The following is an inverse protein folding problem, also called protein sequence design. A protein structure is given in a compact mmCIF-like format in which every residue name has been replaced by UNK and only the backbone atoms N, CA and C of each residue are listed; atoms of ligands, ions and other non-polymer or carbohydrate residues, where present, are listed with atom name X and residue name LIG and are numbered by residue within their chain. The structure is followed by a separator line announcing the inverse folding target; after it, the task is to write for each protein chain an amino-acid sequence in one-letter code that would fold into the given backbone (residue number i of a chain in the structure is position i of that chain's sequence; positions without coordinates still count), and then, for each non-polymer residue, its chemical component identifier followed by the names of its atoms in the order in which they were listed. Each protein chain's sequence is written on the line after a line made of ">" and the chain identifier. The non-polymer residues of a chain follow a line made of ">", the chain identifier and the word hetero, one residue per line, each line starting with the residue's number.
data_IF_226159589245
#
_entry.id   IF_226159589245
#
_cell.length_a   1.000
_cell.length_b   1.000
_cell.length_c   1.000
_cell.angle_alpha   90.00
_cell.angle_beta   90.00
_cell.angle_gamma   90.00
#
_symmetry.space_group_name_H-M   'P 1'
#
loop_
_entity.id
_entity.type
_entity.pdbx_description
1 polymer ?
#
# COMPACT_ATOMS: atom_id res chain seq x y z
N UNK A 1 3.16 15.08 6.36
CA UNK A 1 2.25 16.02 6.05
C UNK A 1 2.25 16.75 4.89
N UNK A 2 1.92 16.36 3.79
CA UNK A 2 1.80 17.93 2.73
C UNK A 2 0.88 17.36 2.29
N UNK A 3 -0.44 18.59 2.16
CA UNK A 3 -1.66 18.15 1.22
C UNK A 3 -1.68 19.43 0.03
N UNK A 4 -1.42 18.58 -0.80
CA UNK A 4 -1.65 18.86 -2.60
C UNK A 4 -3.08 18.44 -3.26
N UNK A 5 -4.09 18.79 -3.28
CA UNK A 5 -5.41 18.66 -3.44
C UNK A 5 -5.23 19.20 -5.04
N UNK A 6 -5.34 18.66 -5.93
CA UNK A 6 -6.16 18.19 -7.11
C UNK A 6 -6.49 17.00 -8.03
N UNK A 7 -7.54 16.45 -8.02
CA UNK A 7 -8.23 15.43 -9.19
C UNK A 7 -8.88 15.89 -10.15
N UNK A 8 -8.63 16.04 -11.38
CA UNK A 8 -10.07 16.23 -12.17
C UNK A 8 -10.77 14.85 -12.42
N UNK A 9 -11.72 14.75 -12.06
CA UNK A 9 -12.79 13.74 -12.11
C UNK A 9 -12.63 13.24 -13.53
N UNK A 10 -12.44 11.85 -14.54
CA UNK A 10 -13.18 11.74 -15.62
C UNK A 10 -14.04 10.10 -14.69
N UNK A 11 -15.23 10.67 -15.35
CA UNK A 11 -16.76 9.91 -14.85
C UNK A 11 -16.30 8.36 -16.19
N UNK A 12 -16.33 7.58 -15.17
CA UNK A 12 -16.48 6.16 -15.94
C UNK A 12 -17.45 5.60 -14.97
N UNK A 13 -18.55 4.50 -15.52
CA UNK A 13 -19.62 3.80 -15.04
C UNK A 13 -19.15 3.19 -13.66
N UNK A 14 -19.52 3.16 -12.81
CA UNK A 14 -19.63 2.84 -11.16
C UNK A 14 -19.15 1.19 -11.19
N UNK A 15 -20.37 0.10 -11.86
CA UNK A 15 -19.90 -0.92 -11.84
C UNK A 15 -18.85 -1.74 -12.09
N UNK A 16 -18.38 -1.12 -13.68
CA UNK A 16 -16.86 -1.56 -14.60
C UNK A 16 -15.58 -1.37 -13.49
N UNK A 17 -15.91 0.09 -12.65
CA UNK A 17 -15.06 0.59 -11.73
C UNK A 17 -14.93 -0.52 -10.72
N UNK A 18 -15.95 -0.75 -9.99
CA UNK A 18 -16.04 -2.00 -8.73
C UNK A 18 -15.10 -3.13 -9.00
N UNK A 19 -14.86 -3.97 -10.30
CA UNK A 19 -14.78 -4.65 -10.16
C UNK A 19 -13.05 -4.70 -11.09
N UNK A 20 -12.49 -3.18 -11.47
CA UNK A 20 -11.51 -3.17 -11.76
C UNK A 20 -10.83 -2.90 -10.59
N UNK A 21 -11.27 -1.82 -9.68
CA UNK A 21 -10.89 -1.50 -8.24
C UNK A 21 -10.53 -2.76 -7.32
N UNK A 22 -10.75 -3.82 -7.67
CA UNK A 22 -10.16 -5.73 -6.94
C UNK A 22 -9.29 -5.82 -7.42
N UNK A 23 -8.46 -5.78 -8.57
CA UNK A 23 -7.90 -6.24 -9.22
C UNK A 23 -6.71 -5.57 -9.00
N UNK A 24 -6.81 -4.07 -8.65
CA UNK A 24 -5.86 -2.98 -8.12
C UNK A 24 -5.29 -3.23 -6.53
N UNK A 25 -6.38 -3.43 -5.99
CA UNK A 25 -6.63 -3.82 -4.04
C UNK A 25 -5.57 -4.68 -3.75
N UNK A 26 -4.27 -3.70 -3.46
CA UNK A 26 -3.16 -4.66 -2.91
C UNK A 26 -2.89 -4.33 -1.42
N UNK A 27 -4.69 -3.96 -0.43
CA UNK A 27 -4.48 -4.00 0.99
C UNK A 27 -5.67 -5.17 1.37
N UNK A 28 -6.16 -5.68 0.25
CA UNK A 28 -6.89 -6.93 0.39
C UNK A 28 -5.78 -8.27 1.06
N UNK A 29 -5.14 -8.25 0.62
CA UNK A 29 -4.52 -9.64 1.28
C UNK A 29 -3.95 -9.15 2.82
N UNK A 30 -3.72 -7.86 2.94
CA UNK A 30 -3.71 -7.53 4.54
C UNK A 30 -4.60 -7.64 5.59
N UNK A 31 -6.02 -8.18 5.24
CA UNK A 31 -7.36 -7.96 6.13
C UNK A 31 -6.65 -9.09 7.00
N UNK A 32 -7.21 -8.83 8.04
CA UNK A 32 -7.39 -10.02 9.79
C UNK A 32 -5.71 -10.02 9.77
N UNK A 33 -4.62 -9.48 9.33
CA UNK A 33 -3.36 -10.11 9.81
C UNK A 33 -3.19 -8.89 10.82
N UNK A 34 -2.07 -9.18 11.66
CA UNK A 34 -1.64 -8.82 13.25
C UNK A 34 -0.58 -7.56 12.09
N UNK A 35 -0.60 -5.97 13.33
CA UNK A 35 0.39 -4.94 12.56
C UNK A 35 1.93 -5.52 13.38
N UNK A 36 3.21 -5.71 12.17
CA UNK A 36 4.22 -6.13 12.33
C UNK A 36 4.95 -4.90 12.45
N UNK A 37 6.08 -5.13 13.35
CA UNK A 37 7.40 -4.06 13.30
C UNK A 37 8.49 -5.20 13.11
N UNK A 38 9.82 -4.59 13.26
CA UNK A 38 11.08 -5.34 13.35
C UNK A 38 10.96 -5.77 14.42
N UNK A 39 10.35 -5.59 15.48
CA UNK A 39 10.69 -5.99 17.23
C UNK A 39 9.48 -7.00 17.42
N UNK A 40 8.32 -7.52 16.33
CA UNK A 40 7.33 -8.23 16.43
C UNK A 40 7.57 -9.92 16.08
N UNK A 41 6.49 -10.47 16.04
CA UNK A 41 6.57 -12.05 15.76
C UNK A 41 6.39 -12.21 14.23
N UNK A 42 6.47 -11.47 13.45
CA UNK A 42 6.48 -11.75 12.03
C UNK A 42 7.96 -10.27 11.62
N UNK A 43 8.77 -10.32 12.60
CA UNK A 43 9.79 -9.74 12.37
C UNK A 43 10.44 -9.68 11.27
N UNK A 44 10.82 -10.94 10.31
CA UNK A 44 11.20 -11.65 9.01
C UNK A 44 10.99 -10.51 8.06
N UNK A 45 9.64 -10.25 7.84
CA UNK A 45 9.27 -9.47 7.10
C UNK A 45 8.90 -7.93 7.05
N UNK A 46 9.11 -7.74 8.34
CA UNK A 46 9.29 -6.32 8.52
C UNK A 46 10.64 -5.81 8.52
N UNK A 47 11.77 -6.98 8.50
CA UNK A 47 13.11 -6.38 8.14
C UNK A 47 13.27 -6.57 7.03
N UNK A 48 12.27 -7.44 6.21
CA UNK A 48 12.94 -7.51 4.59
C UNK A 48 12.69 -6.83 3.76
N UNK A 49 11.36 -6.27 4.58
CA UNK A 49 10.21 -4.65 3.90
C UNK A 49 10.81 -3.86 4.39
N UNK A 50 12.08 -3.42 5.24
CA UNK A 50 11.90 -2.08 6.30
C UNK A 50 11.53 -1.18 6.47
N UNK A 51 10.07 -1.63 6.94
CA UNK A 51 8.70 -0.99 7.26
C UNK A 51 7.66 -1.37 8.36
N UNK A 52 7.13 -1.24 8.49
CA UNK A 52 5.85 -1.60 9.55
C UNK A 52 4.66 -1.54 9.07
N UNK A 53 3.80 -2.79 8.95
CA UNK A 53 2.48 -2.85 8.32
C UNK A 53 1.96 -4.37 8.96
N UNK A 54 1.02 -4.52 8.13
CA UNK A 54 -0.04 -5.72 8.51
C UNK A 54 0.73 -6.78 7.87
N UNK A 55 1.90 -7.47 7.94
CA UNK A 55 2.17 -7.88 6.98
C UNK A 55 1.86 -9.37 7.08
N UNK A 56 2.50 -10.45 5.93
CA UNK A 56 2.12 -12.09 6.46
C UNK A 56 3.07 -12.75 6.08
N UNK A 57 3.11 -13.04 4.57
CA UNK A 57 4.34 -13.71 3.71
C UNK A 57 4.60 -12.89 2.31
N UNK A 58 5.13 -11.97 1.98
CA UNK A 58 5.15 -10.93 3.54
C UNK A 58 4.24 -9.97 2.90
N UNK A 59 3.91 -9.31 1.95
CA UNK A 59 3.00 -8.02 1.65
C UNK A 59 2.64 -7.64 -0.02
N UNK A 60 1.92 -7.26 -0.34
CA UNK A 60 1.32 -6.93 -1.70
C UNK A 60 1.44 -5.33 -1.51
N UNK A 61 1.55 -4.94 0.04
CA UNK A 61 1.86 -3.12 -0.11
C UNK A 61 2.31 -2.85 0.83
N UNK A 62 3.75 -1.94 0.69
CA UNK A 62 4.21 -1.56 1.87
C UNK A 62 4.34 0.44 1.85
N UNK A 63 3.22 0.43 2.02
CA UNK A 63 2.82 2.22 1.93
C UNK A 63 3.97 2.70 3.53
N UNK A 64 4.27 2.21 4.49
CA UNK A 64 5.15 2.43 5.33
C UNK A 64 6.70 1.97 4.83
N UNK A 65 6.90 1.90 3.58
CA UNK A 65 8.16 1.66 3.45
C UNK A 65 9.51 2.64 2.99
N UNK A 66 10.42 2.56 2.58
CA UNK A 66 12.05 3.27 2.52
C UNK A 66 11.34 3.70 1.44
N UNK A 67 11.54 5.08 1.76
CA UNK A 67 11.40 6.17 0.43
C UNK A 67 12.60 6.77 -0.08
N UNK A 68 12.34 5.69 -1.36
CA UNK A 68 13.24 5.60 -2.72
C UNK A 68 12.23 5.66 -3.93
N UNK A 69 12.12 7.01 -4.49
CA UNK A 69 10.71 7.11 -5.44
C UNK A 69 11.69 6.45 -6.82
N UNK A 70 10.75 6.06 -7.73
CA UNK A 70 11.33 5.35 -8.81
C UNK A 70 12.13 3.97 -9.12
N UNK A 71 12.96 4.01 -7.77
CA UNK A 71 13.84 2.72 -7.62
C UNK A 71 12.53 1.23 -7.54
N UNK A 72 13.30 0.14 -7.96
CA UNK A 72 12.61 -1.41 -7.75
C UNK A 72 13.13 -1.84 -6.78
N UNK A 73 12.61 -2.24 -5.87
CA UNK A 73 13.23 -2.75 -4.26
C UNK A 73 11.78 -2.94 -3.52
N UNK A 74 11.97 -4.36 -2.74
CA UNK A 74 10.52 -4.95 -1.69
C UNK A 74 10.75 -4.24 -1.05
N UNK A 75 11.46 -3.30 -0.36
CA UNK A 75 11.84 -2.50 0.58
C UNK A 75 11.14 -0.85 0.49
N UNK A 76 10.67 -0.67 -0.74
CA UNK A 76 10.54 0.91 -0.61
C UNK A 76 8.69 1.18 -0.49
N UNK A 77 7.92 2.42 -0.82
CA UNK A 77 7.08 2.75 -0.68
C UNK A 77 6.57 1.73 -1.86
N UNK A 78 5.49 0.94 -1.84
CA UNK A 78 5.01 -0.35 -3.11
C UNK A 78 3.52 -0.47 -2.48
N UNK A 79 2.86 -0.27 -3.82
CA UNK A 79 1.80 -1.28 -4.23
C UNK A 79 1.89 -2.15 -5.55
N UNK A 80 1.78 -3.17 -4.98
CA UNK A 80 2.36 -4.24 -6.00
C UNK A 80 1.65 -4.41 -7.51
N UNK A 81 0.19 -4.52 -7.24
CA UNK A 81 -0.73 -4.95 -7.80
C UNK A 81 -1.01 -3.95 -8.92
N UNK A 82 -0.33 -2.22 -8.96
CA UNK A 82 -0.34 -1.40 -9.40
C UNK A 82 1.03 -0.98 -10.40
N UNK A 83 2.14 -1.26 -9.27
CA UNK A 83 3.19 -0.69 -9.80
C UNK A 83 4.41 -1.84 -9.61
N UNK A 84 3.57 -2.62 -9.04
CA UNK A 84 4.79 -3.97 -8.40
C UNK A 84 5.78 -3.19 -7.33
N UNK A 85 7.07 -3.59 -7.54
CA UNK A 85 7.95 -3.18 -6.38
C UNK A 85 8.65 -2.36 -6.92
N UNK A 86 7.90 -1.31 -7.15
CA UNK A 86 8.46 0.14 -7.54
C UNK A 86 8.08 1.25 -6.84
N UNK A 87 8.89 1.79 -5.97
CA UNK A 87 8.47 2.60 -4.98
C UNK A 87 7.71 4.07 -5.75
N UNK A 88 7.02 4.17 -5.06
CA UNK A 88 5.94 5.77 -5.30
C UNK A 88 6.52 6.47 -5.00
N UNK A 89 6.54 7.51 -5.64
CA UNK A 89 7.20 9.20 -4.60
C UNK A 89 6.14 9.73 -3.39
N UNK A 90 5.15 9.07 -3.06
CA UNK A 90 4.42 9.10 -1.83
C UNK A 90 3.40 8.35 -1.78
N UNK A 91 2.53 8.21 -0.31
CA UNK A 91 1.91 7.69 -0.14
C UNK A 91 1.18 8.44 1.21
N UNK A 92 -0.41 8.16 0.96
CA UNK A 92 -1.32 8.90 2.09
C UNK A 92 -2.76 8.07 2.46
N UNK A 93 -2.54 8.09 3.58
CA UNK A 93 -4.11 7.09 3.94
C UNK A 93 -5.28 8.22 5.23
N UNK A 94 -6.14 8.15 4.52
CA UNK A 94 -6.94 9.15 5.05
C UNK A 94 -8.14 8.00 5.56
N UNK A 95 -9.25 8.38 6.81
CA UNK A 95 -9.84 7.49 7.14
C UNK A 95 -11.44 8.81 6.91
N UNK A 96 -12.55 8.21 6.66
CA UNK A 96 -13.44 9.41 6.84
C UNK A 96 -14.34 8.33 7.10
N UNK A 97 -15.24 8.57 8.41
CA UNK A 97 -16.74 8.13 9.07
C UNK A 97 -17.75 7.61 8.30
N UNK A 98 -18.25 6.25 8.28
CA UNK A 98 -19.03 5.27 7.34
C UNK A 98 -20.40 6.05 8.26
N UNK A 99 -20.77 6.81 7.42
CA UNK A 99 -22.63 7.83 7.65
C UNK A 99 -23.56 6.59 8.18
#
# INVERSE_FOLDING_TARGET
>A
MRFVQHFLQLSFNCVSAVRAALWWDSMAYHNGHVFSTKDSEKSWCAMQRIGAWWYDDCTDSNLNGVFRPGLKGREGITWYRWHNTYSLAGSEIKLRKKN
#
